data_IF_696115661653
#
_entry.id   IF_696115661653
#
_cell.length_a   1.000
_cell.length_b   1.000
_cell.length_c   1.000
_cell.angle_alpha   90.00
_cell.angle_beta   90.00
_cell.angle_gamma   90.00
#
_symmetry.space_group_name_H-M   'P 1'
#
loop_
_entity.id
_entity.type
_entity.pdbx_description
1 polymer ?
#
# COMPACT_ATOMS: atom_id res chain seq x y z
N UNK A 1 16.61 3.53 -11.14
CA UNK A 1 15.19 3.64 -10.15
C UNK A 1 16.20 3.38 -8.98
N UNK A 2 15.78 3.78 -7.97
CA UNK A 2 16.17 3.82 -6.55
C UNK A 2 14.88 2.23 -5.93
N UNK A 3 15.60 1.66 -5.55
CA UNK A 3 14.33 0.52 -5.11
C UNK A 3 14.57 1.22 -3.19
N UNK A 4 13.69 0.98 -2.48
CA UNK A 4 13.41 1.37 -1.14
C UNK A 4 13.64 0.31 -0.57
N UNK A 5 14.97 0.84 -0.46
CA UNK A 5 15.65 -0.11 0.99
C UNK A 5 15.10 -0.08 2.11
N UNK A 6 15.26 -1.41 2.70
CA UNK A 6 14.33 -1.71 4.04
C UNK A 6 14.48 -0.51 4.85
N UNK A 7 15.34 -0.08 5.33
CA UNK A 7 15.64 1.07 6.82
C UNK A 7 14.32 2.18 6.24
N UNK A 8 14.43 2.35 4.89
CA UNK A 8 13.68 3.93 4.60
C UNK A 8 12.66 3.59 4.43
N UNK A 9 11.89 2.19 3.89
CA UNK A 9 10.58 1.86 4.06
C UNK A 9 10.28 1.70 5.61
N UNK A 10 10.73 1.62 6.49
CA UNK A 10 10.44 1.22 7.86
C UNK A 10 9.93 2.59 8.64
N UNK A 11 11.22 3.65 7.57
CA UNK A 11 11.20 5.19 8.20
C UNK A 11 9.88 5.59 7.51
N UNK A 12 9.59 5.51 6.46
CA UNK A 12 8.25 5.99 5.90
C UNK A 12 6.68 5.52 6.59
N UNK A 13 6.87 4.50 6.90
CA UNK A 13 6.04 3.60 7.39
C UNK A 13 5.29 3.99 8.74
N UNK A 14 6.65 4.65 9.68
CA UNK A 14 6.79 4.94 10.65
C UNK A 14 5.65 6.45 10.63
N UNK A 15 6.34 7.23 9.71
CA UNK A 15 6.09 8.44 9.65
C UNK A 15 4.58 8.54 9.09
N UNK A 16 4.26 7.43 8.27
CA UNK A 16 2.41 7.69 7.56
C UNK A 16 1.76 7.30 8.75
N UNK A 17 2.03 6.19 9.81
CA UNK A 17 0.97 6.01 10.46
C UNK A 17 1.31 6.45 11.62
N UNK A 18 2.47 7.55 12.29
CA UNK A 18 2.24 8.46 13.09
C UNK A 18 1.07 10.05 12.84
N UNK A 19 1.36 10.22 11.53
CA UNK A 19 0.38 11.16 10.99
C UNK A 19 -1.10 10.71 11.38
N UNK A 20 -1.00 9.59 10.64
CA UNK A 20 -2.87 8.89 10.83
C UNK A 20 -3.27 9.18 12.28
N UNK A 21 -2.23 8.58 13.50
CA UNK A 21 -3.05 8.40 14.62
C UNK A 21 -2.76 9.32 15.64
N UNK A 22 -1.79 10.39 14.75
CA UNK A 22 -2.21 11.78 15.83
C UNK A 22 -2.90 12.57 15.83
N UNK A 23 -4.49 12.53 14.67
CA UNK A 23 -5.32 12.81 14.57
C UNK A 23 -6.82 11.98 14.57
N UNK A 24 -6.30 10.44 14.60
CA UNK A 24 -7.18 9.44 14.48
C UNK A 24 -7.28 9.03 16.20
N UNK A 25 -8.16 8.83 16.74
CA UNK A 25 -8.00 7.98 17.88
C UNK A 25 -8.33 6.75 17.22
N UNK A 26 -7.65 5.36 17.69
CA UNK A 26 -8.11 4.52 17.34
C UNK A 26 -7.86 3.38 18.89
N UNK A 27 -8.62 2.23 18.95
CA UNK A 27 -8.02 1.52 19.80
C UNK A 27 -7.06 1.15 19.67
N UNK A 28 -5.76 0.99 20.80
CA UNK A 28 -4.70 0.20 21.01
C UNK A 28 -4.79 -1.32 20.28
N UNK A 29 -5.31 -2.42 20.36
CA UNK A 29 -5.47 -3.31 19.30
C UNK A 29 -5.80 -3.13 17.64
N UNK A 30 -5.99 -2.38 17.28
CA UNK A 30 -6.34 -2.35 15.77
C UNK A 30 -4.96 -1.55 15.46
N UNK A 31 -4.39 -0.76 15.88
CA UNK A 31 -2.82 -0.41 16.09
C UNK A 31 -1.66 -1.51 14.82
N UNK A 32 -1.70 -2.74 15.39
CA UNK A 32 -1.26 -3.48 14.51
C UNK A 32 -1.54 -4.14 13.48
N UNK A 33 -2.61 -4.17 13.03
CA UNK A 33 -3.25 -4.68 11.84
C UNK A 33 -3.16 -3.08 10.86
N UNK A 34 -3.11 -1.85 11.20
CA UNK A 34 -2.75 -0.39 10.44
C UNK A 34 -1.22 -0.54 10.07
N UNK A 35 -0.20 -1.01 11.15
CA UNK A 35 0.73 -0.89 11.00
C UNK A 35 1.55 -1.89 9.47
N UNK A 36 0.49 -3.10 9.79
CA UNK A 36 0.95 -4.08 9.00
C UNK A 36 0.38 -3.58 7.81
N UNK A 37 -0.81 -3.43 7.24
CA UNK A 37 -1.23 -2.99 6.22
C UNK A 37 -0.76 -2.00 5.45
N UNK A 38 -0.28 -0.87 6.07
CA UNK A 38 0.59 0.59 5.74
C UNK A 38 2.31 -0.28 5.11
N UNK A 39 2.62 -0.86 5.85
CA UNK A 39 4.23 -1.80 5.33
C UNK A 39 4.00 -2.52 4.28
N UNK A 40 3.08 -3.34 4.13
CA UNK A 40 2.77 -4.28 3.38
C UNK A 40 2.69 -3.28 2.04
N UNK A 41 2.15 -2.63 2.28
CA UNK A 41 1.35 -1.66 1.12
C UNK A 41 2.93 -0.46 0.46
N UNK A 42 3.47 -0.01 1.20
CA UNK A 42 4.89 0.43 0.76
C UNK A 42 5.83 -0.71 0.22
N UNK A 43 5.70 -1.45 0.76
CA UNK A 43 6.72 -2.74 0.16
C UNK A 43 6.17 -3.13 -1.38
N UNK A 44 5.02 -3.15 -1.23
CA UNK A 44 4.51 -3.52 -2.63
C UNK A 44 4.59 -2.13 -3.53
N UNK A 45 4.86 -0.69 -3.28
CA UNK A 45 4.98 -0.14 -3.88
C UNK A 45 6.68 0.06 -4.83
N UNK A 46 6.88 -0.21 -3.27
CA UNK A 46 8.75 -0.41 -3.86
C UNK A 46 9.21 -1.62 -4.49
N UNK A 47 8.33 -2.84 -4.54
CA UNK A 47 8.74 -3.91 -5.16
C UNK A 47 7.99 -3.29 -6.83
N UNK A 48 7.19 -2.41 -7.39
CA UNK A 48 7.09 -2.08 -8.72
C UNK A 48 6.20 -3.34 -9.01
N UNK A 49 5.26 -4.69 -8.51
CA UNK A 49 4.20 -4.83 -9.00
C UNK A 49 3.08 -4.04 -8.57
N UNK A 50 2.78 -3.34 -9.38
CA UNK A 50 1.53 -2.71 -9.66
C UNK A 50 0.59 -4.28 -10.22
N UNK A 51 0.14 -4.74 -10.11
CA UNK A 51 -1.36 -5.75 -10.53
C UNK A 51 -1.95 -4.67 -11.17
N UNK A 52 -1.65 -3.47 -12.18
CA UNK A 52 -2.54 -3.39 -12.78
C UNK A 52 -3.76 -3.94 -12.99
N UNK A 53 -5.36 -4.23 -12.34
CA UNK A 53 -6.13 -4.38 -12.37
C UNK A 53 -6.45 -5.03 -13.91
N UNK A 54 -5.84 -5.95 -14.79
CA UNK A 54 -6.40 -6.56 -15.96
C UNK A 54 -7.67 -6.19 -15.81
N UNK A 55 -8.30 -4.82 -16.29
CA UNK A 55 -9.78 -4.73 -17.36
C UNK A 55 -9.31 -5.44 -18.48
N UNK A 56 -10.79 -6.71 -17.46
CA UNK A 56 -10.88 -7.80 -18.75
C UNK A 56 -11.26 -7.01 -19.88
N UNK A 57 -10.57 -7.10 -20.70
CA UNK A 57 -10.78 -6.36 -22.46
C UNK A 57 -12.11 -7.32 -22.86
N UNK A 58 -13.21 -7.33 -22.35
CA UNK A 58 -14.59 -8.11 -23.36
C UNK A 58 -14.31 -7.25 -24.83
N UNK A 59 -14.01 -8.45 -25.84
CA UNK A 59 -14.22 -7.99 -26.99
C UNK A 59 -14.71 -7.12 -27.43
N UNK A 60 -14.56 -6.30 -28.10
CA UNK A 60 -15.46 -4.98 -28.90
C UNK A 60 -15.87 -5.68 -29.93
N UNK A 61 -16.24 -6.91 -30.18
CA UNK A 61 -16.83 -7.26 -31.21
C UNK A 61 -18.18 -7.34 -31.06
N UNK A 62 -18.69 -6.57 -32.58
CA UNK A 62 -19.96 -6.66 -32.75
C UNK A 62 -20.87 -8.00 -33.33
N UNK A 63 -21.34 -8.73 -32.54
CA UNK A 63 -22.23 -10.07 -33.12
C UNK A 63 -22.94 -9.54 -34.40
N UNK A 64 -22.69 -9.63 -35.71
CA UNK A 64 -23.19 -9.26 -37.01
C UNK A 64 -23.50 -8.20 -37.09
#
# INVERSE_FOLDING_TARGET
MSNIDDKTAIELTADIVSAYVGNNPLPASGLPDLIASVSASVRKLAGGSVVKEAVALTPAVNPK
#
